data_IF_148200497193
#
_entry.id   IF_148200497193
#
_cell.length_a   1.000
_cell.length_b   1.000
_cell.length_c   1.000
_cell.angle_alpha   90.00
_cell.angle_beta   90.00
_cell.angle_gamma   90.00
#
_symmetry.space_group_name_H-M   'P 1'
#
loop_
_entity.id
_entity.type
_entity.pdbx_description
1 polymer ?
#
# COMPACT_ATOMS: atom_id res chain seq x y z
N UNK A 1 0.73 -13.56 -16.75
CA UNK A 1 0.70 -13.50 -14.83
C UNK A 1 -0.46 -12.44 -15.19
N UNK A 2 -1.50 -12.72 -14.54
CA UNK A 2 -2.76 -11.49 -14.15
C UNK A 2 -2.35 -10.54 -13.47
N UNK A 3 -2.29 -9.25 -13.78
CA UNK A 3 -2.38 -7.77 -13.37
C UNK A 3 -2.58 -7.51 -12.33
N UNK A 4 -3.82 -7.98 -11.92
CA UNK A 4 -3.94 -8.24 -10.33
C UNK A 4 -2.81 -8.64 -9.40
N UNK A 5 -2.43 -9.70 -9.15
CA UNK A 5 -1.14 -10.19 -7.99
C UNK A 5 -0.09 -9.84 -8.45
N UNK A 6 0.34 -9.19 -10.38
CA UNK A 6 1.79 -8.39 -9.77
C UNK A 6 1.40 -7.37 -10.01
N UNK A 7 0.64 -6.52 -9.43
CA UNK A 7 0.44 -4.98 -9.13
C UNK A 7 0.15 -5.08 -7.31
N UNK A 8 -0.54 -6.03 -6.83
CA UNK A 8 -0.05 -6.13 -5.55
C UNK A 8 1.02 -6.27 -4.64
N UNK A 9 1.48 -6.93 -4.96
CA UNK A 9 2.77 -7.46 -4.61
C UNK A 9 3.82 -6.35 -4.68
N UNK A 10 3.71 -5.81 -5.91
CA UNK A 10 4.71 -4.69 -6.26
C UNK A 10 4.33 -3.26 -5.51
N UNK A 11 3.22 -3.00 -4.95
CA UNK A 11 2.94 -2.23 -4.17
C UNK A 11 3.43 -2.44 -2.57
N UNK A 12 2.99 -4.01 -2.29
CA UNK A 12 3.34 -4.15 -0.98
C UNK A 12 5.08 -3.94 -1.02
N UNK A 13 5.51 -4.86 -1.77
CA UNK A 13 7.33 -4.18 -1.80
C UNK A 13 7.91 -2.74 -2.08
N UNK A 14 6.92 -1.97 -2.43
CA UNK A 14 7.47 -0.39 -2.51
C UNK A 14 7.06 0.28 -1.26
N UNK A 15 5.76 -0.36 -0.71
CA UNK A 15 5.59 0.24 0.47
C UNK A 15 6.62 -0.40 1.38
N UNK A 16 6.82 -1.99 1.87
CA UNK A 16 7.82 -2.32 2.93
C UNK A 16 8.92 -2.01 2.64
N UNK A 17 9.46 -1.46 1.43
CA UNK A 17 10.56 -0.74 1.71
C UNK A 17 10.37 0.69 2.14
N UNK A 18 9.67 1.87 2.55
CA UNK A 18 9.93 2.62 3.07
C UNK A 18 10.21 2.81 4.52
N UNK A 19 11.11 3.17 4.86
CA UNK A 19 11.02 3.77 6.70
C UNK A 19 10.43 3.93 7.08
N UNK A 20 10.14 3.01 8.34
CA UNK A 20 9.04 2.96 9.33
C UNK A 20 7.63 2.44 8.75
N UNK A 21 7.77 1.38 8.12
CA UNK A 21 6.67 0.78 7.14
C UNK A 21 7.42 -0.81 8.09
N UNK A 22 6.29 -1.37 8.63
CA UNK A 22 6.50 -2.43 9.40
C UNK A 22 5.97 -3.97 8.85
N UNK A 23 5.05 -3.19 7.84
CA UNK A 23 3.57 -4.50 7.60
C UNK A 23 2.97 -3.76 6.16
N UNK A 24 3.16 -4.16 5.08
CA UNK A 24 2.17 -4.23 4.03
C UNK A 24 1.35 -5.08 3.22
N UNK A 25 0.26 -5.00 3.38
CA UNK A 25 -0.75 -6.53 2.58
C UNK A 25 -1.90 -5.64 1.64
N UNK A 26 -1.89 -5.60 0.80
CA UNK A 26 -2.59 -5.30 -0.08
C UNK A 26 -3.77 -6.46 -0.97
N UNK A 27 -4.61 -6.19 -0.32
CA UNK A 27 -6.02 -7.26 -1.09
C UNK A 27 -6.97 -6.53 -1.83
N UNK A 28 -6.29 -6.91 -3.17
CA UNK A 28 -7.07 -6.17 -4.25
C UNK A 28 -8.45 -7.15 -4.22
N UNK A 29 -8.91 -8.05 -4.17
CA UNK A 29 -10.49 -8.42 -3.90
C UNK A 29 -11.66 -7.68 -2.80
N UNK A 30 -10.69 -7.17 -2.20
CA UNK A 30 -11.38 -6.08 -1.27
C UNK A 30 -11.17 -4.36 -1.32
N UNK A 31 -10.14 -4.42 -2.31
CA UNK A 31 -9.93 -2.86 -2.93
C UNK A 31 -9.34 -2.04 -1.31
N UNK A 32 -8.86 -3.26 -0.31
CA UNK A 32 -8.14 -2.82 0.83
C UNK A 32 -6.48 -2.77 0.74
N UNK A 33 -6.11 -2.09 1.47
CA UNK A 33 -4.71 -1.53 1.91
C UNK A 33 -4.81 -1.59 3.48
N UNK A 34 -3.94 -2.54 4.00
CA UNK A 34 -3.54 -2.23 5.23
C UNK A 34 -2.22 -1.98 5.84
N UNK A 35 -1.73 -1.10 6.08
CA UNK A 35 -0.61 -1.32 6.31
C UNK A 35 -0.29 -0.45 7.63
N UNK A 36 1.03 -1.60 8.37
CA UNK A 36 1.34 -1.02 9.46
C UNK A 36 2.55 -0.35 9.47
N UNK A 37 2.69 0.87 10.01
CA UNK A 37 3.35 1.51 9.98
C UNK A 37 3.61 2.53 11.08
N UNK A 38 5.02 3.13 11.46
CA UNK A 38 5.04 4.12 12.41
C UNK A 38 4.74 5.47 12.37
N UNK A 39 3.93 6.01 12.61
CA UNK A 39 3.37 7.44 12.58
C UNK A 39 4.05 8.46 13.25
N UNK A 40 5.08 7.95 13.77
CA UNK A 40 6.54 9.05 13.97
C UNK A 40 7.17 9.40 12.54
N UNK A 41 7.67 8.09 12.32
CA UNK A 41 8.36 7.86 10.86
C UNK A 41 7.91 8.20 9.22
N UNK A 42 6.69 8.27 9.71
CA UNK A 42 6.05 8.11 8.17
C UNK A 42 4.68 8.50 7.77
N UNK A 43 4.35 9.45 6.69
CA UNK A 43 3.03 10.11 6.99
C UNK A 43 1.91 9.22 5.80
N UNK A 44 0.89 9.57 6.56
CA UNK A 44 0.08 8.48 5.84
C UNK A 44 -0.38 9.53 4.18
N UNK A 45 0.33 9.97 3.78
CA UNK A 45 0.09 10.84 2.77
C UNK A 45 1.30 10.46 1.88
N UNK A 46 2.63 10.42 2.15
CA UNK A 46 3.53 9.54 1.92
C UNK A 46 3.36 8.13 1.24
N UNK A 47 2.26 7.25 2.01
CA UNK A 47 1.80 5.50 1.76
C UNK A 47 0.83 6.17 0.46
N UNK A 48 -0.21 6.71 0.58
CA UNK A 48 -1.22 7.48 -0.51
C UNK A 48 -0.43 7.34 -1.52
N UNK A 49 0.23 8.39 -1.56
CA UNK A 49 1.18 8.83 -3.03
C UNK A 49 2.33 7.23 -3.24
N UNK A 50 2.66 6.79 -3.07
CA UNK A 50 3.39 5.33 -3.03
C UNK A 50 2.59 4.45 -3.50
N UNK A 51 1.49 4.31 -3.23
CA UNK A 51 0.41 3.44 -4.04
C UNK A 51 -0.21 4.18 -5.06
N UNK A 52 -0.97 5.09 -4.92
CA UNK A 52 -1.02 5.88 -6.33
C UNK A 52 -0.36 5.52 -7.33
N UNK A 53 1.16 5.87 -6.66
CA UNK A 53 2.36 6.07 -7.82
C UNK A 53 2.96 4.16 -8.66
N UNK A 54 1.98 3.41 -8.31
CA UNK A 54 2.63 2.08 -8.30
C UNK A 54 1.32 1.58 -9.84
N UNK A 55 1.07 2.33 -10.95
CA UNK A 55 0.56 1.73 -11.64
C UNK A 55 0.19 3.28 -12.14
N UNK A 56 -0.47 3.63 -13.79
CA UNK A 56 -1.31 4.67 -14.26
C UNK A 56 -2.59 4.61 -13.01
N UNK A 57 -3.48 6.10 -12.85
CA UNK A 57 -4.14 5.93 -11.88
C UNK A 57 -5.96 4.91 -12.40
N UNK A 58 -5.74 3.93 -12.89
CA UNK A 58 -6.42 3.24 -12.98
C UNK A 58 -6.21 1.71 -12.82
N UNK A 59 -5.51 1.51 -12.30
CA UNK A 59 -4.80 -0.52 -11.90
C UNK A 59 -5.70 -0.76 -11.12
N UNK A 60 -5.27 0.07 -9.95
CA UNK A 60 -5.61 0.31 -8.20
C UNK A 60 -6.24 1.30 -8.07
N UNK A 61 -7.39 0.98 -7.09
CA UNK A 61 -7.39 2.79 -6.49
C UNK A 61 -7.99 1.90 -4.68
N UNK A 62 -7.13 2.37 -3.88
CA UNK A 62 -7.41 2.03 -2.68
C UNK A 62 -8.47 2.82 -2.01
N UNK A 63 -9.57 2.08 -1.94
CA UNK A 63 -10.91 2.63 -1.09
C UNK A 63 -10.37 2.62 -0.06
N UNK A 64 -10.22 2.07 0.93
CA UNK A 64 -9.86 2.07 2.31
C UNK A 64 -8.33 1.75 2.97
N UNK A 65 -7.74 2.25 3.38
CA UNK A 65 -6.35 2.37 4.68
C UNK A 65 -6.92 1.75 6.17
N UNK A 66 -6.21 0.83 6.22
CA UNK A 66 -6.40 0.42 7.73
C UNK A 66 -5.04 0.19 7.98
N UNK A 67 -5.12 0.97 9.09
CA UNK A 67 -3.74 1.41 10.06
C UNK A 67 -3.69 1.21 11.21
N UNK A 68 -2.68 -0.08 11.36
CA UNK A 68 -2.43 -0.32 12.58
C UNK A 68 -1.31 0.27 13.57
N UNK A 69 -1.51 1.05 14.34
CA UNK A 69 -0.52 1.59 15.31
C UNK A 69 -0.97 0.50 16.48
N UNK A 70 0.55 0.05 16.90
CA UNK A 70 0.82 -0.23 18.14
C UNK A 70 0.95 0.94 19.15
#
# INVERSE_FOLDING_TARGET
MSCEVGCAKTIEKKLAKLDGVNKAKVDFKKEIASIEFDKTKIDNTLLISTVNSIGDNETYKVIKLEILSN
#
